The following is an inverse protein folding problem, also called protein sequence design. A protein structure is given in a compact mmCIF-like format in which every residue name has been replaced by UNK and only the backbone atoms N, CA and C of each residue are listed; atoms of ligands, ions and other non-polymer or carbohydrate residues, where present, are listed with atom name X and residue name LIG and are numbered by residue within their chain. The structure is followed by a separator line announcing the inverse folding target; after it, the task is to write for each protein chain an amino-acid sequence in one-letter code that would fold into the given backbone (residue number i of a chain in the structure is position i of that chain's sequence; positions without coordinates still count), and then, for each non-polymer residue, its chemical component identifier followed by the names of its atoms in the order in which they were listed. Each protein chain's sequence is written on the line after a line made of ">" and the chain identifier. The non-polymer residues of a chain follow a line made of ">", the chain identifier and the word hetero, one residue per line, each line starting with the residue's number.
data_IF_785032912122
#
_entry.id   IF_785032912122
#
_cell.length_a   1.000
_cell.length_b   1.000
_cell.length_c   1.000
_cell.angle_alpha   90.00
_cell.angle_beta   90.00
_cell.angle_gamma   90.00
#
_symmetry.space_group_name_H-M   'P 1'
#
loop_
_entity.id
_entity.type
_entity.pdbx_description
1 polymer ?
#
# COMPACT_ATOMS: atom_id res chain seq x y z
N UNK A 1 24.35 5.87 17.12
CA UNK A 1 23.86 5.01 16.44
C UNK A 1 25.12 4.66 15.60
N UNK A 2 25.35 3.16 15.71
CA UNK A 2 26.39 2.46 15.03
C UNK A 2 25.86 2.12 13.67
N UNK A 3 26.51 2.32 12.57
CA UNK A 3 25.27 2.18 11.06
C UNK A 3 26.87 1.46 10.36
N UNK A 4 26.57 0.35 9.54
CA UNK A 4 27.88 -0.32 8.92
C UNK A 4 27.59 0.27 7.18
N UNK A 5 28.84 0.39 6.62
CA UNK A 5 29.04 0.69 5.55
C UNK A 5 30.54 0.01 4.75
N UNK A 6 30.56 -0.30 3.77
CA UNK A 6 31.15 -1.43 2.88
C UNK A 6 32.64 -0.29 2.15
N UNK A 7 33.35 -0.43 2.46
CA UNK A 7 34.88 0.50 1.41
C UNK A 7 35.36 -0.42 0.69
N UNK A 8 35.33 -0.50 -0.22
CA UNK A 8 35.55 -1.04 -1.57
C UNK A 8 37.36 -0.10 -1.81
N UNK A 9 38.30 -0.61 -1.63
CA UNK A 9 39.71 0.22 -2.33
C UNK A 9 39.82 -0.29 -3.55
N UNK A 10 39.95 0.35 -4.62
CA UNK A 10 40.66 -0.25 -6.16
C UNK A 10 41.97 -1.17 -5.79
N UNK A 11 41.91 -1.89 -5.29
CA UNK A 11 42.98 -2.90 -5.65
C UNK A 11 42.83 -3.60 -6.79
N UNK A 12 43.86 -3.70 -7.81
CA UNK A 12 43.74 -4.05 -9.10
C UNK A 12 43.48 -5.67 -8.68
N UNK A 13 43.15 -6.19 -10.02
CA UNK A 13 42.89 -7.64 -9.93
C UNK A 13 43.27 -8.71 -9.13
N UNK A 14 42.70 -9.00 -8.74
CA UNK A 14 42.54 -11.19 -8.18
C UNK A 14 43.25 -10.72 -6.36
N UNK A 15 42.50 -10.42 -5.95
CA UNK A 15 42.60 -10.46 -3.91
C UNK A 15 41.36 -10.31 -3.46
N UNK A 16 41.02 -11.70 -2.20
CA UNK A 16 39.68 -11.15 -1.30
C UNK A 16 39.67 -10.34 -0.62
N UNK A 17 38.46 -9.47 -0.75
CA UNK A 17 37.84 -8.69 -0.31
C UNK A 17 38.15 -8.79 1.36
N UNK A 18 38.87 -7.93 1.64
CA UNK A 18 38.81 -7.53 3.04
C UNK A 18 37.54 -7.54 4.04
N UNK A 19 37.38 -8.00 4.97
CA UNK A 19 36.12 -8.24 5.30
C UNK A 19 35.63 -6.96 6.04
N UNK A 20 34.34 -5.83 6.07
CA UNK A 20 33.87 -4.56 6.30
C UNK A 20 34.55 -4.67 7.57
N UNK A 21 35.67 -3.14 7.76
CA UNK A 21 36.17 -2.90 9.07
C UNK A 21 35.22 -1.61 9.25
N UNK A 22 34.61 -1.83 10.93
CA UNK A 22 33.77 -0.86 11.46
C UNK A 22 35.02 0.52 11.84
N UNK A 23 34.31 1.57 11.14
CA UNK A 23 34.42 3.14 11.68
C UNK A 23 33.85 3.63 12.88
N UNK A 24 34.16 4.34 13.19
CA UNK A 24 33.49 5.47 14.30
C UNK A 24 33.63 6.88 13.67
N UNK A 25 32.43 7.59 13.37
CA UNK A 25 31.90 8.64 13.01
C UNK A 25 31.71 9.61 13.76
N UNK A 26 32.90 10.85 14.09
CA UNK A 26 32.32 11.85 15.00
C UNK A 26 31.04 13.12 14.23
N UNK A 27 30.86 12.80 12.95
CA UNK A 27 30.49 13.87 12.49
C UNK A 27 28.71 13.70 12.16
N UNK A 28 28.24 14.67 12.85
CA UNK A 28 26.48 14.78 12.84
C UNK A 28 25.98 15.50 11.74
N UNK A 29 25.29 15.66 10.92
CA UNK A 29 24.73 16.25 9.29
C UNK A 29 25.70 16.28 8.33
N UNK A 30 26.31 15.32 7.87
CA UNK A 30 27.04 15.41 6.29
C UNK A 30 27.38 13.99 6.38
N UNK A 31 26.61 13.04 6.77
CA UNK A 31 26.23 11.80 6.06
C UNK A 31 25.30 11.65 4.86
N UNK A 32 25.62 10.73 4.12
CA UNK A 32 24.89 10.85 2.62
C UNK A 32 23.62 9.67 3.04
N UNK A 33 22.91 9.98 2.37
CA UNK A 33 21.44 9.49 2.26
C UNK A 33 21.17 7.68 2.27
N UNK A 34 20.97 6.80 3.78
CA UNK A 34 20.83 5.08 3.77
C UNK A 34 21.14 4.63 2.02
N UNK A 35 21.82 4.06 2.29
CA UNK A 35 22.00 3.17 1.24
C UNK A 35 22.66 4.00 -0.38
N UNK A 36 23.39 5.15 -0.23
CA UNK A 36 24.18 6.06 -1.07
C UNK A 36 25.37 5.47 -0.53
N UNK A 37 26.71 5.65 -1.75
CA UNK A 37 27.67 5.23 -2.04
C UNK A 37 28.40 6.60 -1.97
N UNK A 38 29.04 7.60 -1.13
CA UNK A 38 29.70 8.32 -1.10
C UNK A 38 30.63 8.55 -1.66
N UNK A 39 31.32 9.01 -2.94
CA UNK A 39 32.42 8.54 -3.16
C UNK A 39 33.25 10.05 -3.34
N UNK A 40 32.78 11.25 -2.80
CA UNK A 40 33.55 12.28 -2.64
C UNK A 40 34.22 12.28 -0.82
N UNK A 41 33.28 11.32 -0.18
CA UNK A 41 33.85 11.43 1.42
C UNK A 41 35.27 11.32 2.13
N UNK A 42 36.25 10.63 0.71
CA UNK A 42 37.87 10.46 1.29
C UNK A 42 38.39 12.32 0.96
N UNK A 43 37.63 13.01 -0.07
CA UNK A 43 38.23 14.56 -0.34
C UNK A 43 37.97 15.26 0.85
N UNK A 44 37.06 15.33 2.09
CA UNK A 44 35.97 16.03 3.18
C UNK A 44 36.94 15.62 4.58
N UNK A 45 37.24 13.97 4.40
CA UNK A 45 37.73 13.13 5.68
C UNK A 45 38.82 12.43 5.89
N UNK A 46 39.56 12.60 6.46
CA UNK A 46 40.93 11.43 6.57
C UNK A 46 40.59 10.66 7.71
N UNK A 47 40.77 9.55 7.80
CA UNK A 47 41.35 8.61 9.37
C UNK A 47 42.35 9.04 9.64
N UNK A 48 42.07 8.76 10.75
CA UNK A 48 43.14 8.69 12.08
C UNK A 48 44.12 8.14 12.30
N UNK A 49 45.24 8.18 13.09
CA UNK A 49 45.94 6.88 13.70
C UNK A 49 45.95 5.93 13.61
N UNK A 50 44.35 5.87 14.79
CA UNK A 50 43.58 4.92 15.06
C UNK A 50 43.14 3.94 13.85
N UNK A 51 43.32 4.03 12.82
CA UNK A 51 42.46 3.33 11.69
C UNK A 51 41.23 3.06 11.85
N UNK A 52 40.41 4.18 12.60
CA UNK A 52 39.30 3.49 13.35
C UNK A 52 38.41 5.18 12.84
N UNK A 53 38.60 6.18 13.10
CA UNK A 53 37.79 7.06 13.45
C UNK A 53 38.28 8.42 12.10
N UNK A 54 36.95 8.98 11.60
CA UNK A 54 37.30 9.46 10.80
C UNK A 54 37.35 11.27 10.56
N UNK A 55 38.54 12.16 10.89
CA UNK A 55 38.58 13.37 10.55
C UNK A 55 38.19 14.48 9.86
N UNK A 56 37.81 15.64 10.00
CA UNK A 56 37.61 16.34 8.81
C UNK A 56 38.53 17.15 8.69
N UNK A 57 38.84 17.25 6.93
CA UNK A 57 40.21 17.96 5.98
C UNK A 57 39.78 19.39 6.46
N UNK A 58 40.62 20.16 7.61
CA UNK A 58 40.68 21.25 7.89
C UNK A 58 40.55 21.65 6.04
N UNK A 59 39.09 22.92 6.16
CA UNK A 59 39.30 23.81 4.85
C UNK A 59 37.98 23.08 3.93
N UNK A 60 37.68 22.48 4.42
CA UNK A 60 36.94 21.25 2.93
C UNK A 60 35.83 21.50 3.36
N UNK A 61 34.97 21.65 4.58
CA UNK A 61 33.72 21.28 5.04
C UNK A 61 32.98 22.92 4.49
N UNK A 62 31.46 22.73 4.58
CA UNK A 62 31.08 23.78 4.35
C UNK A 62 30.74 24.57 5.70
N UNK A 63 30.73 25.34 5.62
CA UNK A 63 30.75 26.42 6.33
C UNK A 63 29.76 26.02 7.61
N UNK A 64 29.62 25.90 8.48
CA UNK A 64 28.82 25.75 10.10
C UNK A 64 30.18 26.19 11.06
N UNK A 65 30.49 27.52 11.34
CA UNK A 65 31.40 27.66 11.92
C UNK A 65 31.01 27.92 13.56
N UNK A 66 31.13 26.63 14.41
CA UNK A 66 30.99 27.04 15.61
C UNK A 66 31.80 26.08 16.51
N UNK A 67 32.79 27.57 16.80
CA UNK A 67 34.44 26.99 17.71
C UNK A 67 34.32 26.90 18.92
N UNK A 68 34.31 25.63 19.36
CA UNK A 68 34.20 25.22 20.68
C UNK A 68 35.33 25.30 21.50
N UNK A 69 35.99 26.17 22.07
CA UNK A 69 36.79 25.95 23.25
C UNK A 69 36.44 26.15 24.86
N UNK A 70 37.25 25.46 24.80
CA UNK A 70 36.81 24.34 26.73
C UNK A 70 36.69 25.46 28.29
N UNK A 71 36.03 25.03 28.88
CA UNK A 71 36.35 25.43 30.09
C UNK A 71 35.81 24.64 31.51
N UNK A 72 36.18 24.16 32.24
CA UNK A 72 35.87 23.01 34.01
C UNK A 72 34.67 24.34 34.55
N UNK A 73 34.20 23.24 35.61
CA UNK A 73 33.53 23.55 36.45
C UNK A 73 34.45 24.91 37.53
N UNK A 74 33.65 25.50 38.17
CA UNK A 74 33.19 25.06 39.70
C UNK A 74 32.60 26.61 39.63
N UNK A 75 32.13 27.15 41.36
CA UNK A 75 31.40 27.58 42.40
C UNK A 75 31.13 29.50 42.30
N UNK A 76 29.89 29.04 42.42
CA UNK A 76 29.49 29.51 43.91
C UNK A 76 29.26 31.16 43.97
N UNK A 77 28.34 31.86 44.56
CA UNK A 77 27.69 33.06 45.35
C UNK A 77 27.80 34.47 44.90
N UNK A 78 26.81 35.23 44.50
CA UNK A 78 26.26 36.44 45.02
C UNK A 78 25.86 37.52 44.22
N UNK A 79 24.47 37.80 44.56
CA UNK A 79 23.50 38.99 44.29
C UNK A 79 23.83 40.29 44.89
N UNK A 80 23.17 41.36 44.48
CA UNK A 80 21.98 41.70 43.76
C UNK A 80 21.79 42.97 42.37
N UNK A 81 20.80 43.63 41.95
CA UNK A 81 19.98 44.64 41.72
C UNK A 81 20.61 45.39 39.85
N UNK A 82 19.61 45.26 39.67
CA UNK A 82 18.61 46.43 38.46
C UNK A 82 19.30 47.56 38.28
N UNK A 83 19.08 48.13 37.20
CA UNK A 83 17.79 48.14 36.28
C UNK A 83 17.42 48.14 34.77
N UNK A 84 16.67 47.49 34.44
CA UNK A 84 16.00 47.77 33.07
C UNK A 84 16.17 48.86 32.29
N UNK A 85 16.50 48.92 31.04
CA UNK A 85 16.05 50.08 30.14
C UNK A 85 15.56 49.33 28.97
N UNK A 86 14.70 48.99 28.98
CA UNK A 86 14.27 48.65 27.14
C UNK A 86 14.46 49.61 25.89
N UNK A 87 15.07 49.27 25.24
CA UNK A 87 14.50 49.75 23.57
C UNK A 87 15.35 48.69 23.28
N UNK A 88 14.03 48.06 22.85
CA UNK A 88 14.54 47.83 21.27
C UNK A 88 13.15 48.19 20.40
N UNK A 89 13.18 48.81 19.85
CA UNK A 89 12.45 49.54 18.62
C UNK A 89 11.85 48.23 17.78
N UNK A 90 10.57 47.75 18.01
CA UNK A 90 10.41 46.84 17.17
C UNK A 90 10.27 47.23 15.71
N UNK A 91 11.44 46.57 14.53
CA UNK A 91 11.52 46.68 12.93
C UNK A 91 9.99 46.20 12.92
N UNK A 92 9.07 47.20 12.90
CA UNK A 92 7.85 47.17 11.99
C UNK A 92 8.21 46.76 10.43
N UNK A 93 8.79 45.72 10.32
CA UNK A 93 9.13 45.77 8.49
C UNK A 93 10.01 44.77 8.00
N UNK A 94 10.16 43.96 8.99
CA UNK A 94 11.49 42.63 8.59
C UNK A 94 10.23 41.11 7.72
N UNK A 95 10.49 41.26 6.56
CA UNK A 95 9.73 39.54 6.30
C UNK A 95 10.70 39.21 6.48
N UNK A 96 10.43 37.58 6.77
CA UNK A 96 11.24 36.38 6.17
C UNK A 96 10.82 35.22 5.44
N UNK A 97 11.47 34.59 4.66
CA UNK A 97 11.08 33.90 3.90
C UNK A 97 10.69 32.10 4.97
N UNK A 98 9.19 31.82 4.40
CA UNK A 98 8.86 30.92 5.27
C UNK A 98 9.16 29.60 5.01
N UNK A 99 9.71 29.17 3.83
CA UNK A 99 10.67 28.14 3.32
C UNK A 99 11.94 27.72 3.85
N UNK A 100 12.56 28.86 5.04
CA UNK A 100 13.60 28.18 5.70
C UNK A 100 12.87 28.31 7.31
N UNK A 101 11.82 28.14 7.73
CA UNK A 101 10.92 27.73 8.65
C UNK A 101 11.01 26.18 9.21
N UNK A 102 11.37 26.02 10.03
CA UNK A 102 10.49 24.37 10.53
C UNK A 102 9.46 23.75 9.95
N UNK A 103 9.42 22.48 9.57
CA UNK A 103 8.30 22.26 8.59
C UNK A 103 6.98 22.52 9.48
N UNK A 104 7.05 22.41 10.97
CA UNK A 104 5.99 22.36 12.08
C UNK A 104 5.58 23.72 11.59
N UNK A 105 6.41 24.77 12.19
CA UNK A 105 6.54 26.23 11.82
C UNK A 105 5.50 26.48 10.44
N UNK A 106 6.49 26.35 9.41
CA UNK A 106 5.47 25.82 7.97
C UNK A 106 3.77 25.76 7.83
N UNK A 107 3.80 24.56 8.61
CA UNK A 107 2.40 23.76 9.10
C UNK A 107 1.14 24.57 9.63
N UNK A 108 2.17 25.19 10.91
CA UNK A 108 1.24 26.82 11.84
C UNK A 108 1.19 27.70 10.80
N UNK A 109 1.60 28.22 9.56
CA UNK A 109 1.47 28.99 9.28
C UNK A 109 0.24 28.95 8.14
N UNK A 110 0.45 27.65 7.72
CA UNK A 110 -0.64 26.99 6.56
C UNK A 110 -1.61 27.18 7.00
N UNK A 111 -2.20 26.21 8.66
CA UNK A 111 -3.53 26.50 8.64
C UNK A 111 -3.85 27.63 9.74
N UNK A 112 -3.07 28.77 10.03
CA UNK A 112 -3.58 29.27 10.74
C UNK A 112 -4.12 30.78 9.22
N UNK A 113 -3.46 30.62 8.57
CA UNK A 113 -3.55 31.87 6.63
C UNK A 113 -4.36 31.23 6.01
N UNK A 114 -5.10 31.94 5.88
CA UNK A 114 -6.44 31.47 4.43
C UNK A 114 -5.58 31.50 2.88
N UNK A 115 -4.70 32.77 3.26
CA UNK A 115 -3.73 32.94 1.60
C UNK A 115 -2.57 32.02 1.79
N UNK A 116 -2.30 31.84 0.82
CA UNK A 116 -0.75 31.04 0.33
C UNK A 116 0.51 32.57 0.66
N UNK A 117 1.33 31.89 1.66
CA UNK A 117 2.47 33.06 2.47
C UNK A 117 3.67 32.61 1.42
N UNK A 118 4.85 33.59 0.95
CA UNK A 118 5.86 33.41 1.24
C UNK A 118 6.81 33.59 2.03
N UNK A 119 6.18 34.76 2.25
CA UNK A 119 6.85 35.58 3.69
C UNK A 119 5.79 35.93 4.51
N UNK A 120 7.17 35.88 5.97
CA UNK A 120 6.06 35.81 6.95
C UNK A 120 6.52 37.23 7.79
N UNK A 121 5.70 37.68 8.40
CA UNK A 121 6.06 38.77 9.32
C UNK A 121 7.15 38.34 10.83
N UNK A 122 7.61 39.11 11.72
CA UNK A 122 8.06 38.51 13.30
C UNK A 122 6.61 38.40 13.85
N UNK A 123 5.70 38.74 14.19
CA UNK A 123 4.47 38.68 14.31
C UNK A 123 3.66 37.06 14.03
N UNK A 124 3.45 37.31 12.96
CA UNK A 124 3.21 35.36 12.18
C UNK A 124 4.03 34.57 12.93
N UNK A 125 5.31 34.82 12.80
CA UNK A 125 6.31 33.72 13.27
C UNK A 125 6.25 33.47 14.54
N UNK A 126 5.81 33.98 15.15
CA UNK A 126 5.95 34.18 17.06
C UNK A 126 4.37 33.19 17.12
N UNK A 127 3.29 33.81 16.69
CA UNK A 127 2.07 32.93 16.15
C UNK A 127 2.65 31.38 16.14
N UNK A 128 2.83 31.44 15.27
CA UNK A 128 2.97 29.97 14.31
C UNK A 128 3.95 28.86 15.10
N UNK A 129 4.99 29.58 15.91
CA UNK A 129 5.99 28.81 16.79
C UNK A 129 5.34 28.75 18.06
N UNK A 130 4.43 29.86 18.18
CA UNK A 130 3.55 29.15 19.80
C UNK A 130 2.56 28.40 19.34
N UNK A 131 2.09 27.95 18.24
CA UNK A 131 1.41 27.13 18.24
C UNK A 131 2.07 25.98 17.28
N UNK A 132 3.14 25.79 17.53
CA UNK A 132 3.66 24.43 16.74
C UNK A 132 4.69 23.86 18.10
N UNK A 133 4.89 24.52 19.22
CA UNK A 133 5.09 24.46 20.61
C UNK A 133 4.16 23.85 21.35
N UNK A 134 2.93 23.78 21.18
CA UNK A 134 1.75 24.16 21.94
C UNK A 134 1.33 22.25 21.90
N UNK A 135 1.74 21.78 22.94
CA UNK A 135 1.41 19.81 23.11
C UNK A 135 -0.25 19.93 23.50
N UNK A 136 -0.97 20.99 23.95
CA UNK A 136 -2.47 21.27 24.37
C UNK A 136 -3.03 21.51 23.17
N UNK A 137 -2.41 21.72 21.81
CA UNK A 137 -3.60 21.89 20.77
C UNK A 137 -3.53 20.36 19.74
N UNK A 138 -4.64 19.82 20.60
CA UNK A 138 -4.57 18.03 19.93
C UNK A 138 -4.60 18.43 18.38
N UNK A 139 -5.45 19.22 17.38
CA UNK A 139 -5.39 18.69 16.16
C UNK A 139 -4.62 19.59 15.97
N UNK A 140 -3.53 20.50 16.22
CA UNK A 140 -2.65 20.74 15.27
C UNK A 140 -0.94 19.44 15.44
N UNK A 141 -1.60 18.59 17.25
CA UNK A 141 -0.59 17.32 17.31
C UNK A 141 -0.84 16.22 16.75
N UNK A 142 -2.30 15.99 16.01
CA UNK A 142 -2.39 15.15 15.00
C UNK A 142 -2.38 15.73 13.40
N UNK A 143 -2.51 16.93 13.43
CA UNK A 143 -1.89 17.36 11.95
C UNK A 143 -0.27 17.03 11.89
N UNK A 144 0.33 17.36 12.93
CA UNK A 144 1.78 16.96 12.87
C UNK A 144 2.50 15.28 12.86
N UNK A 145 1.57 14.62 13.53
CA UNK A 145 1.58 13.45 13.63
C UNK A 145 1.91 12.67 12.34
N UNK A 146 0.38 13.17 11.90
CA UNK A 146 0.31 12.35 10.50
C UNK A 146 0.84 12.95 9.18
N UNK A 147 1.30 14.14 9.54
CA UNK A 147 2.74 14.67 8.93
C UNK A 147 3.96 13.67 8.37
N UNK A 148 4.60 13.37 9.68
CA UNK A 148 5.30 12.65 10.53
C UNK A 148 5.49 11.10 10.06
N UNK A 149 4.13 10.56 9.34
CA UNK A 149 3.78 9.15 8.94
C UNK A 149 3.72 8.99 7.67
N UNK A 150 3.40 10.19 6.85
CA UNK A 150 3.37 10.43 5.44
C UNK A 150 4.77 10.55 4.43
N UNK A 151 5.64 9.58 4.09
CA UNK A 151 6.45 9.88 3.27
C UNK A 151 6.11 10.79 1.77
N UNK A 152 7.43 11.35 1.31
CA UNK A 152 7.31 12.37 0.24
C UNK A 152 6.53 13.51 0.60
N UNK A 153 6.58 14.10 1.80
CA UNK A 153 5.92 15.14 2.10
C UNK A 153 6.80 16.32 1.85
N UNK A 154 8.06 16.05 1.88
CA UNK A 154 9.58 16.87 1.86
C UNK A 154 9.45 17.18 0.57
N UNK A 155 9.23 16.58 -0.24
CA UNK A 155 8.81 16.92 -1.67
C UNK A 155 8.03 17.86 -2.23
N UNK A 156 7.51 18.21 -1.66
CA UNK A 156 6.29 19.05 -1.65
C UNK A 156 6.81 20.86 -1.71
N UNK A 157 6.47 21.10 -2.80
CA UNK A 157 6.55 22.74 -3.28
C UNK A 157 5.90 23.25 -1.87
N UNK A 158 6.40 24.54 -1.42
CA UNK A 158 5.70 25.19 -0.34
C UNK A 158 4.26 25.53 -0.50
N UNK A 159 3.49 25.64 -1.96
CA UNK A 159 2.58 26.05 -2.34
C UNK A 159 1.66 24.68 -2.23
N UNK A 160 1.99 23.90 -3.03
CA UNK A 160 1.88 22.51 -2.32
C UNK A 160 1.05 21.84 -0.99
N UNK A 161 2.16 22.56 -0.10
CA UNK A 161 2.08 21.97 1.29
C UNK A 161 0.92 22.94 1.91
N UNK A 162 0.66 24.06 1.31
CA UNK A 162 -0.29 24.73 1.54
C UNK A 162 -1.51 24.44 1.39
N UNK A 163 -1.69 23.95 -0.38
CA UNK A 163 -2.68 23.51 -0.70
C UNK A 163 -3.09 22.08 0.16
N UNK A 164 -2.46 21.15 0.51
CA UNK A 164 -2.74 19.91 1.45
C UNK A 164 -3.30 20.25 2.76
N UNK A 165 -2.57 21.56 3.38
CA UNK A 165 -2.90 21.90 4.89
C UNK A 165 -4.32 22.56 4.88
N UNK A 166 -4.72 23.16 3.46
CA UNK A 166 -6.25 23.61 3.27
C UNK A 166 -7.16 22.22 3.18
N UNK A 167 -6.73 21.45 2.48
CA UNK A 167 -7.11 20.05 2.07
C UNK A 167 -7.97 19.39 3.25
N UNK A 168 -6.69 19.33 4.12
CA UNK A 168 -7.09 18.55 5.37
C UNK A 168 -8.06 19.69 5.88
N UNK A 169 -8.14 20.71 6.26
CA UNK A 169 -8.74 21.66 7.28
C UNK A 169 -10.68 21.57 6.42
N UNK A 170 -10.81 21.35 5.46
CA UNK A 170 -11.92 21.11 4.90
C UNK A 170 -12.44 19.66 5.13
N UNK A 171 -11.64 18.63 5.17
CA UNK A 171 -11.96 16.96 5.19
C UNK A 171 -11.51 16.53 7.06
N UNK A 172 -11.26 17.41 7.51
CA UNK A 172 -10.70 17.49 8.84
C UNK A 172 -11.14 18.55 9.86
N UNK A 173 -12.51 19.10 9.94
CA UNK A 173 -12.66 20.43 10.74
C UNK A 173 -12.24 20.70 12.07
N UNK A 174 -11.00 21.37 12.60
CA UNK A 174 -11.03 21.88 13.20
C UNK A 174 -11.72 21.56 14.77
N UNK A 175 -12.80 21.94 15.07
CA UNK A 175 -13.70 21.57 16.40
C UNK A 175 -13.94 20.36 16.42
N UNK A 176 -13.27 18.93 15.95
CA UNK A 176 -13.71 17.63 16.16
C UNK A 176 -12.34 17.15 16.22
N UNK A 177 -11.99 15.80 17.11
CA UNK A 177 -10.98 14.73 17.02
C UNK A 177 -10.81 14.32 16.15
N UNK A 178 -9.49 13.96 15.39
CA UNK A 178 -9.54 13.08 14.04
C UNK A 178 -8.32 11.78 14.37
N UNK A 179 -8.60 11.15 14.07
CA UNK A 179 -7.45 9.94 14.20
C UNK A 179 -6.59 10.32 12.86
N UNK A 180 -5.08 10.21 13.32
CA UNK A 180 -3.53 10.82 12.82
C UNK A 180 -3.40 9.88 11.76
N UNK A 181 -4.12 8.61 11.86
CA UNK A 181 -3.99 7.53 10.73
C UNK A 181 -5.03 8.02 9.57
N UNK A 182 -5.52 8.38 9.91
CA UNK A 182 -6.76 8.70 8.56
C UNK A 182 -6.44 10.18 8.21
N UNK A 183 -6.06 11.10 8.85
CA UNK A 183 -5.45 12.23 8.39
C UNK A 183 -4.28 11.97 7.57
N UNK A 184 -3.15 10.90 7.81
CA UNK A 184 -1.92 10.36 7.34
C UNK A 184 -2.75 9.26 6.02
N UNK A 185 -3.61 8.94 6.13
CA UNK A 185 -4.01 8.18 4.72
C UNK A 185 -4.75 8.88 3.70
N UNK A 186 -5.45 10.40 4.24
CA UNK A 186 -5.74 11.17 3.05
C UNK A 186 -4.87 12.35 2.55
N UNK A 187 -3.21 12.72 3.41
CA UNK A 187 -2.61 13.87 2.64
C UNK A 187 -1.90 12.50 1.67
N UNK A 188 -1.58 11.03 2.16
CA UNK A 188 -0.93 10.44 0.74
C UNK A 188 -1.41 10.20 -0.06
N UNK A 189 -2.93 9.63 0.19
CA UNK A 189 -3.67 10.14 -1.36
C UNK A 189 -3.94 11.47 -1.74
N UNK A 190 -3.66 12.11 -1.12
CA UNK A 190 -3.67 14.00 -1.89
C UNK A 190 -2.33 13.88 -2.59
N UNK A 191 -1.15 13.53 -2.09
CA UNK A 191 0.17 13.76 -2.71
C UNK A 191 0.44 12.66 -4.00
N UNK A 192 -0.72 11.65 -3.92
CA UNK A 192 -0.13 10.87 -5.02
C UNK A 192 -1.58 11.28 -6.53
N UNK A 193 -2.38 11.87 -5.73
CA UNK A 193 -3.39 12.10 -6.72
C UNK A 193 -2.79 13.42 -7.25
N UNK A 194 -3.00 13.44 -9.02
CA UNK A 194 -2.77 14.37 -9.79
C UNK A 194 -3.57 15.90 -9.55
N UNK A 195 -3.06 16.88 -9.93
CA UNK A 195 -3.35 18.44 -9.35
C UNK A 195 -4.91 18.05 -10.07
N UNK A 196 -5.33 17.38 -10.76
CA UNK A 196 -6.95 17.81 -11.26
C UNK A 196 -7.73 16.73 -10.99
N UNK A 197 -7.43 15.60 -9.45
CA UNK A 197 -8.04 15.45 -9.30
C UNK A 197 -8.06 15.37 -7.72
N UNK A 198 -7.43 16.36 -7.25
CA UNK A 198 -7.48 16.33 -5.78
C UNK A 198 -8.71 17.06 -5.37
N UNK A 199 -9.83 18.26 -5.94
CA UNK A 199 -10.44 18.16 -5.75
C UNK A 199 -11.96 17.31 -5.46
N UNK A 200 -12.04 16.36 -6.34
CA UNK A 200 -12.42 15.10 -6.58
C UNK A 200 -12.27 14.35 -4.90
N UNK A 201 -11.00 14.19 -5.12
CA UNK A 201 -10.50 13.52 -3.71
C UNK A 201 -11.07 14.17 -2.33
N UNK A 202 -11.15 14.94 -2.31
CA UNK A 202 -11.64 15.92 -0.69
C UNK A 202 -13.08 16.17 -1.10
N UNK A 203 -14.29 15.52 -2.41
CA UNK A 203 -15.19 15.73 -1.88
C UNK A 203 -15.47 13.95 -1.73
N UNK A 204 -15.08 13.22 -1.90
CA UNK A 204 -15.27 11.51 -1.63
C UNK A 204 -14.99 11.37 -0.42
N UNK A 205 -13.94 11.81 0.27
CA UNK A 205 -13.47 12.05 1.51
C UNK A 205 -14.35 12.51 3.02
N UNK A 206 -14.96 13.78 1.82
CA UNK A 206 -16.48 14.61 2.06
C UNK A 206 -17.59 13.78 2.83
N UNK A 207 -17.59 12.99 1.42
CA UNK A 207 -19.04 11.89 1.74
C UNK A 207 -19.11 10.67 2.76
N UNK A 208 -17.85 10.57 2.84
CA UNK A 208 -17.52 8.77 3.89
C UNK A 208 -16.66 8.34 2.63
N UNK A 209 -16.71 8.37 1.26
CA UNK A 209 -15.98 7.79 0.42
C UNK A 209 -14.37 7.77 0.73
N UNK A 210 -14.20 6.67 1.88
CA UNK A 210 -12.71 6.25 1.80
C UNK A 210 -12.07 5.43 1.15
N UNK A 211 -11.02 5.79 0.36
CA UNK A 211 -10.01 4.74 -0.27
C UNK A 211 -10.13 3.84 0.19
N UNK A 212 -9.87 2.55 0.13
CA UNK A 212 -9.75 1.12 0.73
C UNK A 212 -8.45 1.17 0.85
N UNK A 213 -7.91 1.32 2.08
CA UNK A 213 -6.82 0.70 3.32
C UNK A 213 -6.23 -0.13 2.05
N UNK A 214 -4.76 -0.30 1.63
CA UNK A 214 -4.37 -1.18 1.54
C UNK A 214 -3.76 -2.08 2.48
N UNK A 215 -4.55 -3.33 2.66
CA UNK A 215 -4.70 -3.97 4.23
C UNK A 215 -3.67 -4.95 3.82
N UNK A 216 -2.76 -5.29 4.88
CA UNK A 216 -1.92 -5.97 4.83
C UNK A 216 -2.21 -7.52 4.34
N UNK A 217 -1.66 -8.14 3.33
CA UNK A 217 -2.23 -9.53 2.72
C UNK A 217 -1.26 -10.32 2.60
N UNK A 218 -1.46 -11.23 2.40
CA UNK A 218 -0.44 -12.68 2.08
C UNK A 218 -1.18 -13.72 0.59
N UNK A 219 0.20 -13.87 0.32
CA UNK A 219 -1.06 -14.88 -0.29
C UNK A 219 -0.55 -16.46 -0.12
N UNK A 220 -1.94 -17.54 -0.21
CA UNK A 220 -1.84 -18.51 0.53
C UNK A 220 -2.37 -19.49 -0.79
N UNK A 221 -1.90 -20.71 -1.30
CA UNK A 221 -2.32 -21.40 -2.26
C UNK A 221 -2.72 -20.52 -3.24
N UNK A 222 -2.33 -19.16 -3.96
CA UNK A 222 -3.06 -18.60 -4.56
C UNK A 222 -4.28 -17.34 -4.33
N UNK A 223 -4.69 -17.83 -2.87
CA UNK A 223 -5.63 -16.69 -2.48
C UNK A 223 -5.03 -15.47 -1.76
N UNK A 224 -5.03 -14.45 -2.22
CA UNK A 224 -5.32 -13.63 -1.56
C UNK A 224 -5.99 -13.06 0.11
N UNK A 225 -4.62 -13.57 1.09
CA UNK A 225 -5.26 -13.56 2.56
C UNK A 225 -5.69 -12.24 3.31
N UNK A 226 -6.06 -11.84 3.88
CA UNK A 226 -5.94 -10.52 4.00
C UNK A 226 -5.67 -10.94 5.72
N UNK A 227 -4.65 -10.18 6.34
CA UNK A 227 -4.37 -10.07 7.71
C UNK A 227 -5.37 -9.98 8.85
N UNK A 228 -6.17 -9.42 8.61
CA UNK A 228 -6.88 -9.00 9.58
C UNK A 228 -8.06 -9.88 9.38
N UNK A 229 -8.42 -10.33 8.61
CA UNK A 229 -9.18 -11.73 8.13
C UNK A 229 -9.34 -13.05 9.10
N UNK A 230 -10.38 -13.17 9.67
CA UNK A 230 -10.78 -14.46 10.73
C UNK A 230 -11.15 -15.58 9.75
N UNK A 231 -11.27 -16.58 10.09
CA UNK A 231 -11.81 -17.89 8.97
C UNK A 231 -13.11 -17.93 8.56
N UNK A 232 -14.02 -17.13 8.89
CA UNK A 232 -15.23 -16.52 7.87
C UNK A 232 -15.23 -15.90 6.97
N UNK A 233 -13.94 -15.19 6.90
CA UNK A 233 -13.71 -14.37 5.52
C UNK A 233 -14.00 -14.88 4.47
N UNK A 234 -15.01 -14.38 3.51
CA UNK A 234 -15.43 -14.55 2.41
C UNK A 234 -14.95 -14.18 1.32
N UNK A 235 -14.55 -15.34 0.14
CA UNK A 235 -13.85 -14.94 -1.16
C UNK A 235 -14.69 -14.80 -2.02
N UNK A 236 -14.88 -13.97 -2.66
CA UNK A 236 -15.80 -14.17 -3.98
C UNK A 236 -15.21 -15.23 -4.55
N UNK A 237 -16.01 -15.92 -5.48
CA UNK A 237 -15.61 -17.40 -6.56
C UNK A 237 -15.31 -16.50 -7.37
N UNK A 238 -15.85 -15.48 -8.25
CA UNK A 238 -15.73 -14.66 -9.48
C UNK A 238 -14.65 -14.06 -9.56
N UNK A 239 -13.62 -14.56 -8.57
CA UNK A 239 -11.96 -13.66 -8.05
C UNK A 239 -10.89 -14.38 -8.28
N UNK A 240 -11.67 -16.09 -8.03
CA UNK A 240 -10.34 -17.01 -8.13
C UNK A 240 -10.15 -17.61 -9.96
N UNK A 241 -8.95 -18.09 -10.01
CA UNK A 241 -8.73 -18.86 -11.02
C UNK A 241 -9.78 -19.72 -11.96
N UNK A 242 -9.76 -19.90 -12.96
CA UNK A 242 -10.89 -20.50 -13.55
C UNK A 242 -11.28 -22.11 -13.38
N UNK A 243 -10.30 -22.75 -12.58
CA UNK A 243 -10.25 -24.14 -12.18
C UNK A 243 -11.27 -23.95 -10.96
N UNK A 244 -10.20 -23.22 -9.83
CA UNK A 244 -10.54 -22.88 -8.54
C UNK A 244 -12.78 -22.34 -8.91
N UNK A 245 -12.83 -22.03 -9.87
CA UNK A 245 -13.91 -21.53 -9.88
C UNK A 245 -15.25 -22.56 -9.96
N UNK A 246 -14.37 -23.79 -11.01
CA UNK A 246 -15.14 -24.43 -11.40
C UNK A 246 -15.28 -25.93 -10.60
N UNK A 247 -14.35 -25.96 -9.52
CA UNK A 247 -14.27 -26.91 -8.61
C UNK A 247 -15.09 -25.99 -7.62
N UNK A 248 -15.30 -25.13 -6.95
CA UNK A 248 -16.42 -24.42 -6.37
C UNK A 248 -17.63 -24.54 -6.34
N UNK A 249 -18.34 -24.72 -7.88
CA UNK A 249 -19.09 -25.22 -8.22
C UNK A 249 -19.69 -26.53 -8.03
N UNK A 250 -18.60 -27.44 -8.28
CA UNK A 250 -18.51 -29.24 -8.56
C UNK A 250 -18.84 -29.78 -7.34
N UNK A 251 -18.12 -29.26 -5.95
CA UNK A 251 -18.11 -29.89 -4.44
C UNK A 251 -19.62 -29.10 -4.36
N UNK A 252 -20.78 -28.77 -4.62
CA UNK A 252 -21.37 -28.35 -3.78
C UNK A 252 -22.99 -28.52 -4.54
N UNK A 253 -23.87 -29.14 -4.00
CA UNK A 253 -25.59 -29.10 -4.59
C UNK A 253 -25.95 -27.63 -5.33
N UNK A 254 -25.11 -26.58 -4.30
CA UNK A 254 -26.13 -24.87 -4.56
C UNK A 254 -25.40 -24.39 -4.96
N UNK A 255 -25.31 -23.31 -5.78
CA UNK A 255 -24.88 -22.26 -5.79
C UNK A 255 -24.04 -21.41 -5.21
N UNK A 256 -22.25 -21.77 -5.30
CA UNK A 256 -21.58 -20.77 -4.36
C UNK A 256 -21.06 -19.97 -4.72
N UNK A 257 -21.46 -18.58 -4.08
CA UNK A 257 -20.91 -17.07 -4.63
C UNK A 257 -19.76 -17.19 -4.10
N UNK A 258 -19.48 -17.54 -2.77
CA UNK A 258 -18.11 -17.25 -1.84
C UNK A 258 -17.77 -18.51 -1.60
N UNK A 259 -16.16 -18.14 -1.31
CA UNK A 259 -15.46 -19.65 -0.29
C UNK A 259 -15.08 -18.88 1.12
N UNK A 260 -14.83 -19.51 2.30
CA UNK A 260 -13.85 -19.39 3.45
C UNK A 260 -12.55 -19.73 2.93
N UNK A 261 -11.61 -19.19 3.43
CA UNK A 261 -9.99 -19.76 3.38
C UNK A 261 -10.07 -21.10 3.58
N UNK A 262 -10.21 -21.62 4.39
CA UNK A 262 -10.59 -23.16 4.77
C UNK A 262 -11.14 -23.72 3.03
N UNK A 263 -12.26 -23.43 2.99
CA UNK A 263 -13.05 -24.22 1.42
C UNK A 263 -12.16 -23.63 0.32
N UNK A 264 -11.47 -22.60 0.39
CA UNK A 264 -10.19 -22.44 -0.75
C UNK A 264 -9.49 -23.47 -0.62
N UNK A 265 -8.78 -23.58 0.71
CA UNK A 265 -7.24 -24.72 0.63
C UNK A 265 -8.09 -26.10 0.60
N UNK A 266 -9.27 -26.54 0.73
CA UNK A 266 -9.91 -28.15 0.19
C UNK A 266 -9.82 -27.74 -1.67
N UNK A 267 -10.93 -26.71 -1.97
CA UNK A 267 -10.62 -26.59 -3.38
C UNK A 267 -9.16 -27.06 -4.06
N UNK A 268 -7.90 -26.30 -3.47
CA UNK A 268 -6.63 -26.10 -4.07
C UNK A 268 -6.60 -27.58 -4.02
N UNK A 269 -6.53 -28.47 -2.97
CA UNK A 269 -5.76 -29.48 -2.81
C UNK A 269 -6.51 -30.75 -3.95
N UNK A 270 -7.58 -30.30 -3.99
CA UNK A 270 -8.98 -31.10 -5.32
C UNK A 270 -7.94 -30.57 -6.28
N UNK A 271 -7.59 -29.73 -6.59
CA UNK A 271 -7.18 -28.98 -7.98
C UNK A 271 -5.67 -30.04 -8.24
N UNK A 272 -4.87 -30.23 -7.31
CA UNK A 272 -3.63 -30.33 -7.05
C UNK A 272 -3.47 -32.56 -6.96
N UNK A 273 -4.73 -32.66 -6.65
CA UNK A 273 -4.54 -34.49 -6.85
C UNK A 273 -5.22 -34.50 -7.76
N UNK A 274 -4.12 -34.84 -8.31
CA UNK A 274 -3.87 -35.65 -9.77
C UNK A 274 -3.97 -37.52 -9.58
N UNK A 275 -4.61 -37.67 -8.95
CA UNK A 275 -4.83 -39.46 -8.76
C UNK A 275 -6.42 -38.89 -8.73
N UNK A 276 -7.34 -38.25 -8.65
CA UNK A 276 -8.63 -38.17 -8.84
C UNK A 276 -9.03 -37.81 -10.31
N UNK A 277 -9.18 -39.01 -11.26
CA UNK A 277 -9.11 -38.97 -12.48
C UNK A 277 -10.22 -38.16 -13.20
N UNK A 278 -11.33 -38.23 -11.98
CA UNK A 278 -12.63 -37.26 -12.64
C UNK A 278 -12.49 -36.13 -12.20
N UNK A 279 -11.89 -35.48 -11.52
CA UNK A 279 -11.35 -33.99 -11.55
C UNK A 279 -10.49 -33.71 -12.80
N UNK A 280 -9.74 -33.98 -12.90
CA UNK A 280 -8.32 -33.99 -13.62
C UNK A 280 -9.07 -33.80 -15.09
N UNK A 281 -9.97 -35.15 -15.72
CA UNK A 281 -10.74 -35.28 -17.31
C UNK A 281 -11.60 -34.04 -17.25
N UNK A 282 -12.03 -33.49 -16.16
CA UNK A 282 -13.27 -32.40 -16.13
C UNK A 282 -12.45 -31.23 -16.42
N UNK A 283 -11.57 -30.82 -15.64
CA UNK A 283 -10.81 -29.60 -15.45
C UNK A 283 -9.81 -29.75 -17.25
N UNK A 284 -9.37 -31.02 -17.65
CA UNK A 284 -9.35 -30.65 -18.65
C UNK A 284 -9.94 -30.37 -20.28
N UNK A 285 -11.00 -31.09 -19.56
CA UNK A 285 -12.06 -30.88 -20.84
C UNK A 285 -12.52 -29.65 -20.94
N UNK A 286 -13.09 -28.38 -19.60
CA UNK A 286 -13.53 -27.10 -19.41
C UNK A 286 -12.10 -26.09 -19.70
N UNK A 287 -11.07 -26.47 -19.58
CA UNK A 287 -9.81 -26.21 -20.30
C UNK A 287 -10.02 -25.97 -22.18
N UNK A 288 -10.38 -26.60 -22.45
CA UNK A 288 -9.97 -26.65 -23.89
C UNK A 288 -11.22 -25.96 -24.46
N UNK A 289 -12.08 -25.54 -23.77
CA UNK A 289 -13.29 -25.08 -24.21
C UNK A 289 -13.37 -23.32 -23.52
N UNK A 290 -13.67 -22.53 -24.72
CA UNK A 290 -13.38 -20.75 -24.42
C UNK A 290 -14.51 -20.53 -23.79
N UNK A 291 -15.51 -21.27 -24.35
CA UNK A 291 -17.22 -20.60 -24.22
C UNK A 291 -17.70 -21.15 -22.45
N UNK A 292 -16.97 -22.63 -22.05
CA UNK A 292 -16.72 -22.54 -20.62
C UNK A 292 -15.87 -21.43 -19.68
N UNK A 293 -14.92 -21.07 -20.09
CA UNK A 293 -14.41 -19.74 -19.60
C UNK A 293 -14.86 -18.79 -19.52
N UNK A 294 -15.99 -18.21 -20.42
CA UNK A 294 -16.70 -17.24 -20.42
C UNK A 294 -18.23 -17.03 -19.58
N UNK A 295 -18.11 -18.15 -18.94
CA UNK A 295 -19.31 -18.67 -18.03
C UNK A 295 -19.34 -17.84 -16.88
N UNK A 296 -20.37 -17.17 -16.17
CA UNK A 296 -20.69 -16.79 -15.06
C UNK A 296 -20.92 -17.80 -13.71
N UNK A 297 -20.99 -17.42 -12.86
CA UNK A 297 -20.41 -18.52 -11.50
C UNK A 297 -21.81 -19.03 -12.02
N UNK A 298 -22.89 -18.72 -12.44
CA UNK A 298 -24.13 -19.46 -12.28
C UNK A 298 -24.27 -20.06 -13.55
N UNK A 299 -23.72 -20.08 -15.01
CA UNK A 299 -23.93 -21.33 -15.38
C UNK A 299 -22.70 -21.61 -15.05
N UNK A 300 -21.68 -21.84 -14.77
CA UNK A 300 -20.96 -22.37 -14.75
C UNK A 300 -21.16 -23.61 -13.59
N UNK A 301 -22.07 -23.25 -12.75
CA UNK A 301 -22.68 -24.13 -11.23
C UNK A 301 -23.71 -25.60 -12.35
N UNK A 302 -24.66 -24.82 -13.31
CA UNK A 302 -26.09 -25.28 -13.94
C UNK A 302 -24.65 -26.54 -14.63
N UNK A 303 -24.03 -26.39 -15.69
CA UNK A 303 -22.43 -26.72 -16.40
C UNK A 303 -22.15 -28.09 -15.59
N UNK A 304 -21.21 -27.83 -14.09
CA UNK A 304 -20.71 -28.57 -13.20
C UNK A 304 -22.43 -29.56 -12.69
N UNK A 305 -23.32 -29.20 -12.59
CA UNK A 305 -24.32 -30.03 -11.86
C UNK A 305 -24.99 -30.90 -13.24
N UNK A 306 -24.58 -30.35 -14.50
CA UNK A 306 -25.35 -31.21 -15.80
C UNK A 306 -24.22 -32.26 -16.08
N UNK A 307 -22.50 -32.15 -15.61
CA UNK A 307 -21.74 -33.14 -15.39
C UNK A 307 -21.96 -34.21 -14.54
N UNK A 308 -22.30 -33.59 -13.01
CA UNK A 308 -22.79 -35.13 -11.86
C UNK A 308 -23.37 -35.42 -12.26
N UNK A 309 -24.53 -35.28 -13.26
CA UNK A 309 -25.77 -35.73 -13.51
C UNK A 309 -25.72 -37.18 -14.75
N UNK A 310 -24.78 -36.56 -15.58
CA UNK A 310 -24.14 -37.43 -16.56
C UNK A 310 -23.29 -38.26 -16.13
N UNK A 311 -22.05 -38.04 -15.61
CA UNK A 311 -20.81 -38.87 -15.42
C UNK A 311 -20.73 -38.98 -13.67
N UNK A 312 -20.75 -40.55 -13.38
CA UNK A 312 -20.17 -40.45 -12.06
C UNK A 312 -19.63 -40.48 -11.19
N UNK A 313 -19.48 -39.36 -10.10
CA UNK A 313 -18.01 -39.17 -9.55
C UNK A 313 -17.43 -40.13 -8.85
N UNK A 314 -17.72 -41.19 -8.89
CA UNK A 314 -16.84 -42.68 -8.37
C UNK A 314 -16.40 -43.60 -9.31
N UNK A 315 -16.61 -43.29 -10.79
CA UNK A 315 -16.26 -43.73 -11.97
C UNK A 315 -15.31 -42.90 -12.86
N UNK A 316 -14.26 -43.65 -13.65
CA UNK A 316 -13.49 -43.43 -14.31
C UNK A 316 -14.19 -43.31 -15.76
N UNK A 317 -14.05 -41.50 -16.57
CA UNK A 317 -14.54 -41.24 -17.82
C UNK A 317 -13.36 -41.37 -18.57
N UNK A 318 -13.92 -41.60 -19.88
CA UNK A 318 -12.66 -40.99 -20.89
C UNK A 318 -13.15 -39.49 -21.15
N UNK A 319 -11.60 -38.87 -21.89
CA UNK A 319 -11.60 -37.49 -21.74
C UNK A 319 -12.40 -36.84 -22.76
N UNK A 320 -12.52 -37.62 -23.91
CA UNK A 320 -13.61 -38.20 -25.47
C UNK A 320 -14.93 -37.57 -25.20
N UNK A 321 -15.24 -38.32 -24.06
CA UNK A 321 -16.68 -38.76 -24.16
C UNK A 321 -16.92 -37.10 -23.38
N UNK A 322 -16.16 -37.33 -22.35
CA UNK A 322 -16.29 -35.64 -21.94
C UNK A 322 -16.68 -34.41 -22.56
N UNK A 323 -15.59 -34.67 -23.36
CA UNK A 323 -15.50 -33.24 -24.60
C UNK A 323 -16.61 -32.94 -25.29
N UNK A 324 -17.06 -34.65 -26.02
CA UNK A 324 -18.34 -34.44 -26.73
C UNK A 324 -19.26 -33.93 -25.87
N UNK A 325 -19.63 -34.48 -24.59
CA UNK A 325 -20.86 -33.84 -24.14
C UNK A 325 -20.63 -32.23 -23.90
N UNK A 326 -19.58 -31.67 -23.34
CA UNK A 326 -19.30 -30.13 -23.25
C UNK A 326 -19.91 -29.44 -24.22
N UNK A 327 -18.98 -29.80 -25.41
CA UNK A 327 -19.50 -29.18 -26.83
C UNK A 327 -21.11 -29.44 -27.53
N UNK A 328 -21.93 -30.54 -27.15
CA UNK A 328 -22.86 -30.40 -27.12
C UNK A 328 -23.70 -29.79 -26.36
N UNK A 329 -23.76 -29.95 -24.96
CA UNK A 329 -24.00 -29.20 -24.34
C UNK A 329 -23.77 -27.71 -24.16
N UNK A 330 -22.59 -26.36 -24.28
CA UNK A 330 -22.21 -25.37 -24.92
C UNK A 330 -23.52 -25.18 -26.02
N UNK A 331 -23.36 -25.68 -27.11
CA UNK A 331 -24.01 -25.52 -28.19
C UNK A 331 -25.78 -25.66 -28.44
N UNK A 332 -25.72 -26.35 -27.00
CA UNK A 332 -27.27 -26.16 -27.00
C UNK A 332 -27.82 -24.89 -26.64
N UNK A 333 -29.16 -24.81 -26.78
CA UNK A 333 -29.96 -23.17 -25.73
C UNK A 333 -30.04 -23.60 -24.87
N UNK A 334 -29.99 -22.64 -23.90
CA UNK A 334 -30.50 -22.74 -22.58
C UNK A 334 -31.74 -23.62 -21.84
N UNK A 335 -32.72 -23.45 -22.86
CA UNK A 335 -34.08 -24.05 -22.79
C UNK A 335 -34.19 -25.58 -22.99
N UNK A 336 -33.49 -25.97 -23.40
CA UNK A 336 -33.31 -27.43 -23.95
C UNK A 336 -31.89 -27.89 -23.44
N UNK A 337 -31.25 -27.34 -22.57
CA UNK A 337 -30.06 -28.00 -21.99
C UNK A 337 -30.78 -29.50 -20.60
N UNK A 338 -31.81 -29.21 -20.26
CA UNK A 338 -31.87 -30.00 -19.16
C UNK A 338 -32.65 -31.21 -19.98
N UNK A 339 -33.07 -31.52 -21.66
CA UNK A 339 -33.27 -32.36 -22.34
C UNK A 339 -32.24 -32.99 -22.80
N UNK A 340 -30.77 -32.50 -23.46
CA UNK A 340 -29.89 -33.10 -23.57
C UNK A 340 -29.08 -33.66 -22.02
N UNK A 341 -28.95 -33.04 -20.84
CA UNK A 341 -28.44 -34.13 -19.69
C UNK A 341 -28.86 -35.20 -19.58
N UNK A 342 -30.59 -35.15 -19.70
CA UNK A 342 -31.44 -36.39 -19.49
C UNK A 342 -31.46 -37.67 -20.58
N UNK A 343 -31.13 -37.17 -21.76
CA UNK A 343 -30.87 -38.27 -22.75
C UNK A 343 -29.21 -38.85 -22.59
N UNK A 344 -28.39 -37.67 -22.42
CA UNK A 344 -26.73 -38.25 -21.93
C UNK A 344 -26.76 -39.18 -20.53
N UNK A 345 -27.95 -38.62 -19.61
CA UNK A 345 -27.37 -39.36 -18.54
C UNK A 345 -28.36 -41.26 -18.68
N UNK A 346 -28.89 -40.86 -19.75
CA UNK A 346 -30.15 -42.40 -20.49
C UNK A 346 -29.11 -42.58 -21.17
N UNK A 347 -27.97 -42.62 -21.23
CA UNK A 347 -26.74 -43.09 -22.03
C UNK A 347 -27.04 -42.84 -23.66
N UNK A 348 -27.65 -41.60 -24.13
CA UNK A 348 -28.07 -41.56 -25.20
C UNK A 348 -27.37 -40.44 -25.60
N UNK A 349 -26.07 -40.69 -26.45
CA UNK A 349 -25.12 -39.37 -26.90
C UNK A 349 -25.29 -38.57 -28.26
N UNK A 350 -26.43 -38.00 -27.48
CA UNK A 350 -27.50 -37.41 -28.86
C UNK A 350 -26.29 -36.14 -29.07
N UNK A 351 -25.95 -34.77 -30.49
CA UNK A 351 -25.67 -34.52 -30.25
C UNK A 351 -25.85 -32.47 -30.92
N UNK A 352 -27.49 -33.06 -30.99
CA UNK A 352 -28.61 -31.99 -30.60
C UNK A 352 -29.98 -32.37 -30.35
N UNK A 353 -30.67 -31.72 -29.59
CA UNK A 353 -31.90 -31.46 -28.96
C UNK A 353 -32.58 -31.08 -30.05
N UNK A 354 -33.95 -32.49 -30.61
CA UNK A 354 -34.51 -32.65 -31.35
C UNK A 354 -36.09 -32.40 -30.75
N UNK A 355 -36.80 -31.45 -30.88
CA UNK A 355 -38.02 -31.16 -29.86
C UNK A 355 -39.58 -31.98 -31.21
N UNK A 356 -39.61 -32.58 -30.93
CA UNK A 356 -40.98 -33.36 -31.43
C UNK A 356 -41.92 -32.16 -31.03
N UNK A 357 -42.77 -31.91 -32.35
CA UNK A 357 -43.57 -31.18 -32.13
C UNK A 357 -44.83 -32.04 -31.49
N UNK A 358 -45.17 -32.63 -30.29
CA UNK A 358 -46.55 -33.52 -29.84
C UNK A 358 -47.26 -32.48 -29.43
N UNK A 359 -48.02 -31.58 -29.81
CA UNK A 359 -48.88 -30.94 -29.06
C UNK A 359 -49.71 -29.77 -30.04
N UNK A 360 -49.94 -30.04 -31.51
CA UNK A 360 -51.12 -29.14 -31.93
C UNK A 360 -52.03 -30.00 -32.89
N UNK A 361 -52.91 -31.03 -32.27
CA UNK A 361 -53.90 -31.08 -33.21
C UNK A 361 -55.15 -30.12 -32.44
N UNK A 362 -55.68 -29.49 -33.37
CA UNK A 362 -57.15 -28.72 -32.67
C UNK A 362 -58.42 -29.96 -32.27
#
# INVERSE_FOLDING_TARGET
>A
MSRWKMQASKTGRGKDYAKPVRTDFPVFNDLPEESTIDYTWCERYTLADDQRTWNVIPGTAPQDETTLLPASTTSDADLPAAPVTATHTADVGSTSQLENRTPAVRFAVHLLGDKYLSEISQEQHIVANELASDEGNVYFQCLLKAKNDVADISDLSLHAEWKLVQAVKEVFPQAKEHDPELVAAFMLGWIKAEAGERNQLVEDWKSGKLPTRDEPYWYENGLRVLKNGDEFTRYAVCKLPFRQQLLAQLTVDELRHHVTRGEHAELHALESDTDNNYVQTLLLAAESCAEIKAFDTKDLWRYTNAIRKVFSMDKRHELALLLQFTKAWVATPYIDRGILTREWAAGNRISHVQRTDAGYQR
#
